data_IF_126700943075
#
_entry.id   IF_126700943075
#
_cell.length_a   1.000
_cell.length_b   1.000
_cell.length_c   1.000
_cell.angle_alpha   90.00
_cell.angle_beta   90.00
_cell.angle_gamma   90.00
#
_symmetry.space_group_name_H-M   'P 1'
#
loop_
_entity.id
_entity.type
_entity.pdbx_description
1 polymer ?
#
# COMPACT_ATOMS: atom_id res chain seq x y z
N UNK A 1 -41.57 3.13 22.64
CA UNK A 1 -41.75 2.07 21.34
C UNK A 1 -40.90 2.97 20.23
N UNK A 2 -40.08 2.59 19.50
CA UNK A 2 -39.46 2.63 18.12
C UNK A 2 -37.97 2.45 17.85
N UNK A 3 -38.06 1.62 17.35
CA UNK A 3 -36.36 1.01 17.13
C UNK A 3 -36.24 1.80 15.57
N UNK A 4 -35.41 2.21 15.57
CA UNK A 4 -35.20 2.75 14.08
C UNK A 4 -33.76 1.59 13.68
N UNK A 5 -34.50 0.51 12.86
CA UNK A 5 -33.84 -0.65 12.40
C UNK A 5 -33.68 -0.08 10.66
N UNK A 6 -32.42 0.40 10.57
CA UNK A 6 -31.99 0.77 9.10
C UNK A 6 -31.62 -0.85 8.58
N UNK A 7 -32.17 -1.22 8.12
CA UNK A 7 -32.18 -2.70 7.00
C UNK A 7 -31.81 -2.23 5.88
N UNK A 8 -30.21 -1.46 5.52
CA UNK A 8 -29.69 -1.24 4.30
C UNK A 8 -28.88 -2.50 3.88
N UNK A 9 -29.69 -3.49 3.62
CA UNK A 9 -29.25 -4.39 2.57
C UNK A 9 -28.23 -4.27 1.48
N UNK A 10 -27.20 -3.53 1.30
CA UNK A 10 -26.78 -2.53 -0.11
C UNK A 10 -25.92 -3.78 -0.63
N UNK A 11 -26.24 -4.23 -1.37
CA UNK A 11 -25.16 -5.18 -2.65
C UNK A 11 -24.64 -3.95 -3.19
N UNK A 12 -23.46 -3.63 -2.12
CA UNK A 12 -22.47 -2.82 -2.92
C UNK A 12 -21.80 -3.93 -4.20
N UNK A 13 -21.45 -3.40 -5.18
CA UNK A 13 -20.40 -4.07 -6.61
C UNK A 13 -19.37 -4.02 -6.31
N UNK A 14 -18.70 -3.02 -5.23
CA UNK A 14 -17.30 -3.57 -4.34
C UNK A 14 -17.17 -3.64 -2.92
N UNK A 15 -16.83 -4.44 -2.25
CA UNK A 15 -16.54 -4.56 -0.58
C UNK A 15 -15.91 -3.34 -0.45
N UNK A 16 -15.94 -2.10 0.75
CA UNK A 16 -15.51 -1.18 1.23
C UNK A 16 -14.30 -1.65 1.78
N UNK A 17 -12.85 -1.91 1.43
CA UNK A 17 -11.71 -2.10 1.85
C UNK A 17 -11.33 -1.41 3.01
N UNK A 18 -11.43 -1.64 4.16
CA UNK A 18 -11.24 -0.39 5.62
C UNK A 18 -10.02 -0.32 5.44
N UNK A 19 -9.11 -0.14 4.86
CA UNK A 19 -7.83 0.20 4.78
C UNK A 19 -7.07 0.59 6.37
N UNK A 20 -7.61 1.79 6.88
CA UNK A 20 -7.19 2.30 8.19
C UNK A 20 -7.65 1.60 9.40
N UNK A 21 -8.68 0.59 8.83
CA UNK A 21 -9.14 0.28 10.30
C UNK A 21 -8.53 -1.46 10.56
N UNK A 22 -7.80 -1.98 9.73
CA UNK A 22 -7.80 -3.00 9.21
C UNK A 22 -6.00 -3.64 9.27
N UNK A 23 -5.07 -2.19 9.51
CA UNK A 23 -3.84 -2.09 9.64
C UNK A 23 -3.01 -2.32 8.63
N UNK A 24 -3.53 -2.14 7.40
CA UNK A 24 -3.02 -2.54 5.83
C UNK A 24 -1.37 -1.45 6.20
N UNK A 25 -0.04 -2.40 5.96
CA UNK A 25 1.14 -1.61 5.50
C UNK A 25 1.26 -0.40 5.22
N UNK A 26 1.37 0.60 5.92
CA UNK A 26 1.88 2.13 5.79
C UNK A 26 3.03 1.82 4.57
N UNK A 27 2.84 2.43 4.00
CA UNK A 27 3.75 2.60 2.77
C UNK A 27 5.33 2.57 3.16
N UNK A 28 5.86 3.09 4.11
CA UNK A 28 6.96 3.08 5.36
C UNK A 28 6.97 2.13 6.31
N UNK A 29 6.54 0.99 5.98
CA UNK A 29 6.66 -0.14 6.51
C UNK A 29 6.95 -1.44 5.33
N UNK A 30 6.88 -0.72 4.05
CA UNK A 30 7.31 -1.68 2.53
C UNK A 30 8.67 -1.64 2.55
N UNK A 31 9.16 -2.98 2.41
CA UNK A 31 10.57 -3.45 1.94
C UNK A 31 11.25 -2.95 0.86
N UNK A 32 11.83 -1.74 0.91
CA UNK A 32 12.67 -1.08 0.03
C UNK A 32 13.90 -2.66 -0.59
N UNK A 33 14.59 -2.06 -1.70
CA UNK A 33 15.79 -2.49 -2.27
C UNK A 33 14.87 -3.36 -3.28
N UNK A 34 16.20 -4.62 -3.60
CA UNK A 34 15.86 -6.14 -4.91
C UNK A 34 14.82 -6.81 -3.86
N UNK A 35 13.99 -7.18 -4.64
CA UNK A 35 12.91 -7.60 -4.27
C UNK A 35 12.61 -9.01 -5.52
N UNK A 36 12.19 -9.97 -4.99
CA UNK A 36 11.63 -11.23 -6.24
C UNK A 36 10.59 -11.72 -5.46
N UNK A 37 9.61 -11.69 -6.64
CA UNK A 37 8.53 -12.35 -6.02
C UNK A 37 7.94 -13.28 -6.40
N UNK A 38 7.70 -14.38 -6.27
CA UNK A 38 6.78 -15.51 -6.98
C UNK A 38 8.26 -16.34 -7.48
N UNK A 39 9.16 -16.13 -7.29
CA UNK A 39 10.36 -16.90 -7.21
C UNK A 39 11.00 -16.26 -9.03
N UNK A 40 10.43 -15.51 -9.46
CA UNK A 40 10.85 -15.18 -10.96
C UNK A 40 10.71 -13.59 -11.24
N UNK A 41 9.77 -13.27 -10.36
CA UNK A 41 9.61 -11.40 -10.54
C UNK A 41 10.29 -10.54 -10.04
N UNK A 42 11.33 -10.13 -10.72
CA UNK A 42 12.45 -9.01 -10.13
C UNK A 42 11.44 -7.92 -9.91
N UNK A 43 11.48 -7.42 -8.70
CA UNK A 43 11.03 -5.92 -8.24
C UNK A 43 11.86 -4.94 -8.20
N UNK A 44 12.36 -3.86 -9.19
CA UNK A 44 13.36 -3.07 -9.21
C UNK A 44 12.90 -1.93 -8.52
N UNK A 45 13.20 -1.16 -7.72
CA UNK A 45 12.70 0.27 -7.44
C UNK A 45 13.43 1.00 -8.12
N UNK A 46 11.96 1.66 -8.54
CA UNK A 46 12.26 2.94 -9.86
C UNK A 46 12.67 3.98 -8.73
N UNK A 47 13.93 4.34 -8.54
CA UNK A 47 13.96 5.32 -8.08
C UNK A 47 13.93 7.00 -8.91
N UNK A 48 13.32 7.70 -8.46
CA UNK A 48 12.70 9.18 -8.94
C UNK A 48 14.26 10.09 -8.92
N UNK A 49 14.02 11.47 -9.92
CA UNK A 49 15.24 11.97 -10.05
C UNK A 49 15.55 13.06 -8.30
N UNK A 50 14.27 12.65 -7.52
CA UNK A 50 14.55 13.29 -6.19
C UNK A 50 14.98 11.91 -5.26
N UNK A 51 14.92 11.00 -5.75
CA UNK A 51 15.35 10.19 -4.80
C UNK A 51 17.01 10.36 -4.31
N UNK A 52 17.37 9.63 -3.26
CA UNK A 52 18.89 9.56 -2.29
C UNK A 52 19.58 8.90 -3.37
N UNK A 53 20.41 9.29 -4.43
CA UNK A 53 21.91 8.41 -5.01
C UNK A 53 22.26 7.35 -3.59
N UNK A 54 22.24 5.93 -4.50
CA UNK A 54 22.29 4.45 -3.49
C UNK A 54 23.89 4.59 -2.74
N UNK A 55 25.05 5.35 -3.63
CA UNK A 55 26.42 5.56 -3.68
C UNK A 55 26.89 6.52 -1.90
N UNK A 56 26.30 6.22 -1.24
CA UNK A 56 25.82 7.14 -0.14
C UNK A 56 26.51 8.86 0.13
N UNK A 57 26.28 9.41 -1.36
CA UNK A 57 27.30 10.56 -1.63
C UNK A 57 26.19 11.73 -0.84
N UNK A 58 24.63 10.91 -1.04
CA UNK A 58 23.65 12.26 -0.48
C UNK A 58 23.09 13.32 -1.45
N UNK A 59 23.65 12.75 -2.91
CA UNK A 59 22.96 13.79 -4.04
C UNK A 59 22.08 12.38 -4.61
N UNK A 60 21.19 13.42 -5.32
CA UNK A 60 19.60 12.98 -5.73
C UNK A 60 20.15 12.08 -7.31
N UNK A 61 19.82 11.32 -7.55
CA UNK A 61 19.69 10.48 -8.93
C UNK A 61 19.72 11.56 -10.05
#
# INVERSE_FOLDING_TARGET
MGQCQTLQNSFTPFESSSKRRRGFPSESRVKRGRRIVHGDKELVEKLGRNDLCPCGSGRRF
#
